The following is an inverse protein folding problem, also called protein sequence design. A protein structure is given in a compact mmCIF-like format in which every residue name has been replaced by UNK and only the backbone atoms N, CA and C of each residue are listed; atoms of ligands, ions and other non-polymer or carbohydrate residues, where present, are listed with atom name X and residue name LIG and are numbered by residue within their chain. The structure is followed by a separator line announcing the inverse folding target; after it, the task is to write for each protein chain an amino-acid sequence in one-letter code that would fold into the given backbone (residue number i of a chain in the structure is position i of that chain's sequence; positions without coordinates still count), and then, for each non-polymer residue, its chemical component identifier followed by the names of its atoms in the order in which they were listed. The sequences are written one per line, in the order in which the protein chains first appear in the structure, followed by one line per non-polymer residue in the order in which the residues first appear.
data_IF_706161061847
#
_entry.id   IF_706161061847
#
_cell.length_a   1.000
_cell.length_b   1.000
_cell.length_c   1.000
_cell.angle_alpha   90.00
_cell.angle_beta   90.00
_cell.angle_gamma   90.00
#
_symmetry.space_group_name_H-M   'P 1'
#
loop_
_entity.id
_entity.type
_entity.pdbx_description
1 polymer ?
#
# COMPACT_ATOMS: atom_id res chain seq x y z
N UNK A 1 -65.56 -19.98 -36.44
CA UNK A 1 -65.03 -19.55 -34.77
C UNK A 1 -63.83 -20.06 -34.58
N UNK A 2 -62.70 -20.41 -35.77
CA UNK A 2 -61.21 -21.21 -34.90
C UNK A 2 -60.13 -19.98 -35.70
N UNK A 3 -60.51 -19.00 -35.91
CA UNK A 3 -59.22 -18.05 -36.79
C UNK A 3 -59.36 -16.79 -36.49
N UNK A 4 -60.38 -16.18 -35.26
CA UNK A 4 -60.02 -14.93 -34.21
C UNK A 4 -59.30 -15.15 -33.37
N UNK A 5 -59.18 -16.50 -32.34
CA UNK A 5 -58.58 -16.51 -31.04
C UNK A 5 -56.87 -16.90 -31.93
N UNK A 6 -56.69 -17.46 -32.85
CA UNK A 6 -55.11 -17.11 -32.77
C UNK A 6 -54.13 -15.71 -33.35
N UNK A 7 -55.39 -15.15 -34.03
CA UNK A 7 -54.85 -13.64 -34.17
C UNK A 7 -54.72 -12.90 -32.66
N UNK A 8 -55.79 -13.33 -31.85
CA UNK A 8 -55.35 -12.09 -30.47
C UNK A 8 -53.91 -13.29 -29.99
N UNK A 9 -53.76 -14.28 -30.01
CA UNK A 9 -52.59 -14.60 -29.08
C UNK A 9 -51.20 -14.76 -29.82
N UNK A 10 -51.34 -14.19 -31.28
CA UNK A 10 -50.18 -13.77 -31.68
C UNK A 10 -49.86 -12.62 -31.51
N UNK A 11 -50.82 -11.76 -31.01
CA UNK A 11 -51.06 -10.04 -31.27
C UNK A 11 -50.47 -9.79 -30.10
N UNK A 12 -50.80 -10.95 -28.63
CA UNK A 12 -50.19 -10.88 -27.38
C UNK A 12 -48.92 -11.42 -27.40
N UNK A 13 -48.29 -12.04 -27.93
CA UNK A 13 -47.72 -12.64 -27.93
C UNK A 13 -46.31 -11.84 -28.68
N UNK A 14 -46.77 -10.71 -29.49
CA UNK A 14 -45.85 -9.76 -30.13
C UNK A 14 -45.49 -8.58 -28.82
N UNK A 15 -46.84 -8.26 -28.62
CA UNK A 15 -46.67 -7.20 -27.49
C UNK A 15 -45.84 -7.58 -26.32
N UNK A 16 -45.95 -8.93 -26.12
CA UNK A 16 -45.17 -9.45 -24.54
C UNK A 16 -43.81 -8.97 -25.10
N UNK A 17 -43.07 -9.90 -26.37
CA UNK A 17 -41.60 -10.00 -26.96
C UNK A 17 -41.22 -8.64 -27.31
N UNK A 18 -41.98 -7.60 -27.32
CA UNK A 18 -41.79 -5.83 -27.29
C UNK A 18 -41.49 -5.34 -26.03
N UNK A 19 -42.44 -5.71 -24.95
CA UNK A 19 -42.40 -5.42 -23.90
C UNK A 19 -41.12 -5.45 -22.98
N UNK A 20 -40.40 -6.86 -23.51
CA UNK A 20 -39.04 -7.40 -22.93
C UNK A 20 -37.86 -7.03 -23.59
N UNK A 21 -38.20 -6.61 -24.95
CA UNK A 21 -36.56 -5.97 -25.48
C UNK A 21 -37.12 -3.87 -25.09
N UNK A 22 -37.58 -4.07 -24.13
CA UNK A 22 -37.51 -2.03 -23.96
C UNK A 22 -37.70 -2.22 -22.33
N UNK A 23 -37.16 -3.49 -21.92
CA UNK A 23 -36.29 -3.82 -20.55
C UNK A 23 -34.31 -4.09 -20.35
N UNK A 24 -34.34 -3.90 -21.31
CA UNK A 24 -32.50 -4.64 -21.63
C UNK A 24 -32.36 -3.11 -22.23
N UNK A 25 -32.41 -1.94 -21.86
CA UNK A 25 -31.59 -0.95 -21.63
C UNK A 25 -30.54 -0.73 -20.64
N UNK A 26 -29.85 -1.03 -19.85
CA UNK A 26 -29.47 -1.19 -18.98
C UNK A 26 -27.73 -0.52 -19.28
N UNK A 27 -27.91 0.71 -19.10
CA UNK A 27 -26.57 1.63 -19.26
C UNK A 27 -25.61 1.13 -18.64
N UNK A 28 -24.80 0.48 -19.07
CA UNK A 28 -23.18 0.17 -17.91
C UNK A 28 -22.98 1.35 -17.75
N UNK A 29 -23.28 2.55 -16.75
CA UNK A 29 -22.56 3.46 -16.15
C UNK A 29 -21.68 2.36 -15.65
N UNK A 30 -20.08 3.12 -16.15
CA UNK A 30 -18.90 2.28 -15.72
C UNK A 30 -18.80 3.64 -14.30
N UNK A 31 -18.84 3.65 -13.53
CA UNK A 31 -19.15 4.20 -12.32
C UNK A 31 -17.45 4.09 -12.66
N UNK A 32 -16.66 5.44 -13.16
CA UNK A 32 -15.67 5.71 -12.89
C UNK A 32 -15.48 5.74 -11.35
N UNK A 33 -15.04 5.46 -10.64
CA UNK A 33 -14.46 5.29 -9.09
C UNK A 33 -12.94 6.51 -9.56
N UNK A 34 -13.47 8.16 -9.77
CA UNK A 34 -12.11 8.82 -9.46
C UNK A 34 -11.77 8.28 -7.68
N UNK A 35 -11.20 7.37 -7.65
CA UNK A 35 -9.29 7.63 -6.26
C UNK A 35 -9.33 9.10 -6.34
N UNK A 36 -10.06 10.07 -5.03
CA UNK A 36 -9.16 10.76 -4.40
C UNK A 36 -7.99 10.83 -4.73
N UNK A 37 -7.18 12.18 -5.29
CA UNK A 37 -6.30 12.92 -5.25
C UNK A 37 -5.12 12.07 -3.80
N UNK A 38 -3.92 11.18 -3.52
CA UNK A 38 -3.11 10.94 -2.83
C UNK A 38 -3.17 12.31 -1.56
N UNK A 39 -3.10 12.32 -0.78
CA UNK A 39 -2.42 13.65 0.11
C UNK A 39 -0.97 14.03 -0.26
N UNK A 40 -0.34 12.73 -0.71
CA UNK A 40 1.01 12.53 -0.84
C UNK A 40 1.25 11.56 -2.24
N UNK A 41 2.10 12.20 -3.01
CA UNK A 41 2.85 11.54 -3.81
C UNK A 41 4.46 11.78 -3.84
N UNK A 42 5.57 10.60 -3.61
CA UNK A 42 6.99 11.19 -4.04
C UNK A 42 7.30 11.54 -5.63
N UNK A 43 7.76 12.59 -5.56
CA UNK A 43 8.18 13.18 -6.80
C UNK A 43 9.61 12.71 -7.56
N UNK A 44 9.78 10.98 -7.18
CA UNK A 44 10.81 10.56 -7.33
C UNK A 44 11.20 10.65 -9.21
N UNK A 45 10.45 11.27 -10.07
CA UNK A 45 10.51 11.40 -11.69
C UNK A 45 11.36 12.14 -11.82
N UNK A 46 10.70 13.43 -11.28
CA UNK A 46 11.56 14.70 -11.31
C UNK A 46 12.66 14.88 -10.56
N UNK A 47 12.81 14.16 -9.68
CA UNK A 47 14.41 14.30 -8.81
C UNK A 47 15.88 13.66 -9.73
N UNK A 48 16.33 14.71 -9.54
CA UNK A 48 17.50 14.67 -10.46
C UNK A 48 18.21 13.43 -9.54
N UNK A 49 18.88 12.52 -10.81
CA UNK A 49 19.81 10.93 -10.28
C UNK A 49 21.29 11.42 -9.16
N UNK A 50 20.66 10.89 -7.95
CA UNK A 50 22.27 11.35 -7.00
C UNK A 50 21.40 12.28 -5.33
N UNK A 51 20.45 12.76 -5.80
CA UNK A 51 20.19 13.56 -4.82
C UNK A 51 18.38 12.68 -4.49
N UNK A 52 18.15 13.30 -3.65
CA UNK A 52 16.67 13.29 -2.45
C UNK A 52 15.74 14.21 -2.85
N UNK A 53 14.64 13.83 -2.68
CA UNK A 53 13.58 14.95 -3.30
C UNK A 53 13.19 16.05 -2.23
N UNK A 54 13.11 17.40 -2.14
CA UNK A 54 13.24 18.07 -1.47
C UNK A 54 12.23 18.30 0.06
N UNK A 55 11.01 17.27 -0.23
CA UNK A 55 10.00 17.11 0.56
C UNK A 55 10.52 16.15 1.52
N UNK A 56 11.51 15.68 1.38
CA UNK A 56 11.88 14.71 2.25
C UNK A 56 12.78 14.77 3.15
N UNK A 57 12.45 14.52 4.55
CA UNK A 57 13.92 14.68 5.83
C UNK A 57 14.28 13.26 6.35
N UNK A 58 15.58 13.04 5.60
CA UNK A 58 16.37 12.02 6.20
C UNK A 58 16.88 12.20 7.57
N UNK A 59 16.75 11.18 8.12
CA UNK A 59 16.79 11.00 9.38
C UNK A 59 18.18 10.21 9.55
N UNK A 60 18.89 9.54 8.54
CA UNK A 60 19.86 8.71 8.50
C UNK A 60 20.08 7.96 7.88
N UNK A 61 21.42 7.78 6.99
CA UNK A 61 21.30 6.75 5.93
C UNK A 61 21.68 7.62 4.14
N UNK A 62 22.39 6.95 3.23
CA UNK A 62 22.97 8.21 2.14
C UNK A 62 21.33 7.45 1.25
N UNK A 63 19.94 7.67 1.39
CA UNK A 63 19.12 8.30 0.45
C UNK A 63 19.81 8.38 -0.78
N UNK A 64 19.53 8.19 -1.90
CA UNK A 64 19.28 8.69 -3.46
C UNK A 64 18.42 8.39 -4.01
N UNK A 65 18.35 9.32 -5.46
CA UNK A 65 17.24 8.86 -6.58
C UNK A 65 18.02 8.13 -7.23
N UNK A 66 18.23 6.72 -7.80
CA UNK A 66 18.83 5.96 -8.71
C UNK A 66 18.07 6.00 -10.49
N UNK A 67 18.60 5.43 -11.17
CA UNK A 67 17.45 4.90 -12.28
C UNK A 67 18.89 3.73 -12.80
N UNK A 68 17.35 2.67 -13.43
CA UNK A 68 18.05 1.60 -13.57
C UNK A 68 16.54 1.53 -14.97
N UNK A 69 16.97 0.65 -16.41
CA UNK A 69 16.25 0.12 -16.45
C UNK A 69 15.01 0.88 -17.85
N UNK A 70 15.94 2.73 -17.26
CA UNK A 70 14.54 3.43 -17.67
C UNK A 70 13.96 4.08 -16.31
N UNK A 71 13.66 3.37 -15.01
CA UNK A 71 12.71 3.72 -14.18
C UNK A 71 13.44 4.17 -13.30
N UNK A 72 12.97 5.41 -12.49
CA UNK A 72 14.22 5.75 -11.16
C UNK A 72 13.07 5.43 -9.93
N UNK A 73 13.91 5.56 -8.84
CA UNK A 73 13.34 4.61 -7.73
C UNK A 73 14.29 5.58 -6.53
N UNK A 74 14.09 5.41 -5.08
CA UNK A 74 14.63 5.77 -3.88
C UNK A 74 15.67 4.82 -3.56
N UNK A 75 17.13 4.81 -3.26
CA UNK A 75 17.74 3.73 -3.32
C UNK A 75 18.70 3.95 -1.80
N UNK A 76 18.57 3.34 -1.09
CA UNK A 76 19.12 2.82 0.95
C UNK A 76 20.44 1.69 0.16
N UNK A 77 21.54 2.71 0.11
CA UNK A 77 23.15 1.48 -0.13
C UNK A 77 23.49 0.28 0.38
N UNK A 78 24.07 -0.73 0.42
CA UNK A 78 24.20 -1.83 1.45
C UNK A 78 24.96 -1.60 2.32
N UNK A 79 25.60 -0.22 2.61
CA UNK A 79 26.44 -0.06 3.85
C UNK A 79 26.24 1.29 4.28
N UNK A 80 26.36 1.46 5.20
CA UNK A 80 26.56 0.66 6.18
C UNK A 80 25.53 0.07 7.19
N UNK A 81 25.62 -1.18 7.97
CA UNK A 81 24.92 -1.80 8.64
C UNK A 81 24.35 -1.14 9.22
N UNK A 82 22.95 -0.49 9.64
CA UNK A 82 22.39 0.42 10.34
C UNK A 82 20.87 0.03 10.12
N UNK A 83 20.19 0.86 10.82
CA UNK A 83 18.46 0.99 10.71
C UNK A 83 18.56 2.50 10.42
N UNK A 84 18.00 2.34 8.88
CA UNK A 84 17.97 3.87 8.54
C UNK A 84 16.73 4.46 7.98
N UNK A 85 16.03 5.37 7.94
CA UNK A 85 14.89 6.28 8.05
C UNK A 85 15.17 7.62 7.34
N UNK A 86 13.51 7.69 6.44
CA UNK A 86 13.19 8.70 5.88
C UNK A 86 11.69 9.25 5.88
N UNK A 87 11.71 10.43 6.26
CA UNK A 87 10.39 10.67 6.42
C UNK A 87 9.72 12.05 5.17
N UNK A 88 8.51 11.98 5.19
CA UNK A 88 7.81 12.30 4.24
C UNK A 88 6.60 12.89 4.23
N UNK A 89 6.17 14.12 3.48
CA UNK A 89 4.11 14.25 3.24
C UNK A 89 3.71 14.55 4.74
N UNK A 90 2.31 14.46 4.79
CA UNK A 90 1.69 15.18 5.61
C UNK A 90 1.74 14.27 7.02
N UNK A 91 2.04 15.43 8.23
CA UNK A 91 1.81 14.32 9.43
C UNK A 91 0.19 14.49 10.06
N UNK A 92 -0.45 13.46 10.11
CA UNK A 92 -1.42 12.83 10.97
C UNK A 92 -1.67 11.84 12.04
N UNK A 93 -2.68 11.79 12.85
CA UNK A 93 -2.68 10.95 13.64
C UNK A 93 -3.69 9.52 13.16
N UNK A 94 -4.77 10.24 12.59
CA UNK A 94 -5.20 8.47 11.74
C UNK A 94 -5.77 9.00 11.06
N UNK A 95 -6.61 7.84 9.89
CA UNK A 95 -7.17 8.30 8.78
C UNK A 95 -6.51 8.08 7.47
N UNK A 96 -4.97 8.07 7.85
CA UNK A 96 -4.18 8.11 6.35
C UNK A 96 -3.63 6.65 6.34
N UNK A 97 -3.20 6.38 5.07
CA UNK A 97 -2.73 4.86 4.58
C UNK A 97 -1.04 5.55 3.77
N UNK A 98 -0.23 4.74 4.58
CA UNK A 98 1.06 5.39 3.71
C UNK A 98 1.07 4.07 2.56
N UNK A 99 1.66 4.12 1.71
CA UNK A 99 2.14 2.82 0.68
C UNK A 99 3.87 3.04 0.09
N UNK A 100 4.03 1.74 -0.28
CA UNK A 100 5.37 1.98 -0.72
C UNK A 100 5.86 0.40 -1.76
N UNK A 101 6.19 0.46 -3.04
CA UNK A 101 6.96 -0.73 -3.63
C UNK A 101 7.94 -0.71 -2.95
N UNK A 102 8.54 -1.70 -2.55
CA UNK A 102 10.07 -2.17 -1.86
C UNK A 102 10.56 -3.52 -2.48
N UNK A 103 11.70 -3.03 -2.80
CA UNK A 103 12.77 -4.63 -3.30
C UNK A 103 14.11 -4.45 -2.29
N UNK A 104 14.62 -6.02 -2.47
CA UNK A 104 15.72 -5.98 -1.79
C UNK A 104 16.35 -7.39 -2.30
N UNK A 105 17.61 -7.69 -1.57
CA UNK A 105 18.17 -8.92 -2.17
C UNK A 105 18.28 -9.62 -0.57
N UNK A 106 18.95 -10.88 -0.58
CA UNK A 106 19.67 -11.55 -0.15
C UNK A 106 20.84 -11.43 -0.50
N UNK A 107 22.32 -12.12 0.62
CA UNK A 107 23.59 -12.35 0.32
C UNK A 107 23.82 -13.67 1.36
N UNK A 108 23.65 -14.80 0.60
CA UNK A 108 24.13 -15.92 1.66
C UNK A 108 23.10 -16.14 2.71
N UNK A 109 22.94 -16.46 3.77
CA UNK A 109 22.16 -16.24 5.03
C UNK A 109 22.56 -14.77 5.67
N UNK A 110 22.61 -13.74 4.66
CA UNK A 110 22.39 -12.58 5.22
C UNK A 110 20.80 -11.69 4.42
N UNK A 111 20.04 -10.96 5.35
CA UNK A 111 18.73 -10.33 4.40
C UNK A 111 18.52 -8.92 5.14
N UNK A 112 18.27 -8.41 4.36
CA UNK A 112 17.70 -7.00 4.69
C UNK A 112 16.10 -7.02 5.79
N UNK A 113 16.07 -5.79 6.37
CA UNK A 113 14.62 -5.51 7.14
C UNK A 113 14.51 -4.48 6.13
N UNK A 114 13.04 -4.06 5.83
CA UNK A 114 12.54 -3.14 5.47
C UNK A 114 10.94 -2.68 5.87
N UNK A 115 10.42 -1.81 5.25
CA UNK A 115 9.11 -1.45 5.98
C UNK A 115 8.55 0.09 5.51
N UNK A 116 7.39 0.46 5.97
CA UNK A 116 6.38 1.62 6.15
C UNK A 116 6.17 2.13 7.30
N UNK A 117 5.80 3.18 7.61
CA UNK A 117 5.53 3.69 9.17
C UNK A 117 4.93 4.51 8.76
N UNK A 118 4.03 4.93 10.15
CA UNK A 118 3.24 6.00 10.53
C UNK A 118 3.45 6.59 11.53
N UNK A 119 3.02 8.06 11.94
CA UNK A 119 2.94 8.77 13.33
C UNK A 119 4.32 8.99 13.70
N UNK A 120 5.60 9.20 12.90
CA UNK A 120 6.44 9.29 13.33
C UNK A 120 7.92 8.18 13.55
N UNK A 121 8.86 9.10 14.07
CA UNK A 121 9.82 7.42 14.46
C UNK A 121 9.55 6.23 15.53
N UNK A 122 8.65 6.93 16.45
CA UNK A 122 8.33 6.33 17.74
C UNK A 122 6.98 5.24 17.37
N UNK A 123 6.37 5.81 16.10
CA UNK A 123 4.83 4.83 15.81
C UNK A 123 4.72 4.11 15.56
N UNK A 124 4.01 3.57 14.37
CA UNK A 124 3.66 2.13 13.90
C UNK A 124 4.83 1.82 12.32
N UNK A 125 5.00 0.35 12.79
CA UNK A 125 5.53 0.22 11.61
C UNK A 125 5.23 -1.15 11.10
N UNK A 126 4.84 -1.41 9.69
CA UNK A 126 4.99 -2.57 8.71
C UNK A 126 6.24 -2.95 8.47
N UNK A 127 6.84 -3.86 8.42
CA UNK A 127 8.11 -4.42 7.72
C UNK A 127 8.10 -6.02 7.46
N UNK A 128 8.84 -6.00 6.89
CA UNK A 128 9.48 -7.59 6.35
C UNK A 128 10.66 -8.06 7.21
N UNK A 129 10.85 -9.05 7.85
CA UNK A 129 12.11 -9.69 8.44
C UNK A 129 12.69 -11.09 7.79
N UNK A 130 12.82 -10.89 6.75
CA UNK A 130 13.10 -12.44 6.07
C UNK A 130 14.01 -13.41 7.17
N UNK A 131 14.62 -12.49 7.85
CA UNK A 131 16.16 -13.24 8.67
C UNK A 131 14.85 -14.04 9.60
N UNK A 132 13.75 -13.71 10.17
CA UNK A 132 12.62 -14.18 11.45
C UNK A 132 11.77 -15.28 10.05
N UNK A 133 11.82 -14.87 9.16
CA UNK A 133 10.54 -14.98 8.15
C UNK A 133 8.89 -14.69 8.35
N UNK A 134 8.92 -13.48 8.62
CA UNK A 134 7.99 -12.78 9.32
C UNK A 134 7.88 -11.85 8.19
N UNK A 135 6.12 -11.12 8.44
CA UNK A 135 6.24 -9.50 8.39
C UNK A 135 5.63 -9.07 10.05
N UNK A 136 6.26 -8.31 10.24
CA UNK A 136 5.72 -7.84 12.23
C UNK A 136 5.25 -5.80 11.32
N UNK A 137 4.58 -6.08 12.68
CA UNK A 137 3.41 -4.85 13.07
C UNK A 137 4.78 -4.46 14.43
N UNK A 138 5.39 -2.88 14.54
CA UNK A 138 5.79 -2.74 15.47
C UNK A 138 5.25 -1.15 15.66
N UNK A 139 5.00 -1.11 17.13
CA UNK A 139 4.83 0.34 17.50
C UNK A 139 6.22 0.80 18.46
N UNK A 140 7.09 1.30 18.27
CA UNK A 140 8.42 2.23 18.00
C UNK A 140 9.10 0.57 17.78
N UNK A 141 9.98 0.43 19.19
CA UNK A 141 10.89 -1.07 18.84
C UNK A 141 9.98 -2.06 19.09
N UNK A 142 9.04 -2.16 19.24
CA UNK A 142 8.01 -3.48 19.79
C UNK A 142 7.08 -4.19 18.97
N UNK A 143 7.54 -5.36 18.91
CA UNK A 143 6.99 -5.76 17.73
C UNK A 143 5.07 -6.35 18.57
N UNK A 144 3.99 -6.08 17.79
CA UNK A 144 2.88 -5.98 18.22
C UNK A 144 1.93 -6.78 17.71
N UNK A 145 2.05 -6.89 16.45
CA UNK A 145 1.90 -8.26 15.73
C UNK A 145 2.87 -8.99 15.20
N UNK A 146 2.67 -10.12 14.44
CA UNK A 146 3.22 -11.13 13.83
C UNK A 146 3.00 -12.13 13.22
N UNK A 147 3.42 -12.42 11.79
CA UNK A 147 2.57 -13.48 11.26
C UNK A 147 3.58 -13.90 10.34
N UNK A 148 3.80 -15.24 9.64
CA UNK A 148 4.61 -15.78 9.29
C UNK A 148 4.75 -15.76 7.40
N UNK A 149 5.50 -15.40 6.92
CA UNK A 149 6.27 -14.66 5.26
C UNK A 149 7.73 -14.93 5.20
N UNK A 150 7.63 -16.09 3.73
CA UNK A 150 8.86 -16.32 3.47
C UNK A 150 9.04 -15.75 2.13
N UNK A 151 9.70 -14.43 2.37
CA UNK A 151 10.30 -13.59 1.22
C UNK A 151 11.02 -14.01 0.16
N UNK A 152 10.74 -14.51 -1.19
CA UNK A 152 11.49 -15.09 -1.94
C UNK A 152 12.74 -13.99 -2.33
N UNK A 153 12.89 -12.91 -1.75
CA UNK A 153 14.04 -12.18 -2.27
C UNK A 153 14.06 -11.50 -4.01
N UNK A 154 14.86 -10.60 -4.02
CA UNK A 154 15.50 -10.15 -5.63
C UNK A 154 13.97 -9.92 -6.29
N UNK A 155 12.61 -9.59 -5.26
CA UNK A 155 11.72 -9.13 -6.34
C UNK A 155 11.11 -8.06 -5.10
N UNK A 156 9.86 -7.00 -6.11
CA UNK A 156 9.36 -5.82 -5.66
C UNK A 156 8.38 -6.79 -4.58
N UNK A 157 7.87 -6.17 -3.90
CA UNK A 157 6.31 -6.41 -2.40
C UNK A 157 6.08 -4.59 -2.43
N UNK A 158 5.10 -4.99 -2.20
CA UNK A 158 4.19 -4.01 -2.14
C UNK A 158 3.87 -3.99 -0.65
N UNK A 159 3.86 -3.08 -0.31
CA UNK A 159 3.79 -2.86 1.71
C UNK A 159 2.61 -1.27 1.83
N UNK A 160 1.44 -1.58 2.45
CA UNK A 160 0.49 -0.68 2.67
C UNK A 160 -0.06 -0.42 4.43
N UNK A 161 0.23 0.01 5.11
CA UNK A 161 -0.23 0.72 6.68
C UNK A 161 -1.40 1.89 6.77
N UNK A 162 -1.92 1.48 7.55
CA UNK A 162 -3.41 2.64 7.54
C UNK A 162 -3.23 1.92 9.17
N UNK A 163 -4.07 3.52 9.78
CA UNK A 163 -4.53 3.35 10.78
C UNK A 163 -6.34 4.11 10.69
N UNK A 164 -7.29 3.69 11.25
CA UNK A 164 -8.34 3.88 11.35
C UNK A 164 -9.32 4.45 12.84
N UNK A 165 -9.26 5.55 12.79
CA UNK A 165 -10.21 5.72 14.11
C UNK A 165 -11.74 4.67 14.04
N UNK A 166 -11.79 3.73 14.67
CA UNK A 166 -13.40 3.00 14.84
C UNK A 166 -14.12 3.55 15.76
N UNK A 167 -14.14 4.45 17.03
CA UNK A 167 -14.85 4.65 17.77
C UNK A 167 -13.67 5.44 18.73
N UNK A 168 -14.56 6.74 19.52
CA UNK A 168 -14.00 7.56 20.40
C UNK A 168 -12.45 7.08 21.00
N UNK A 169 -11.98 5.91 21.52
CA UNK A 169 -11.20 5.29 21.99
C UNK A 169 -10.47 4.20 21.80
N UNK A 170 -10.70 3.59 20.26
CA UNK A 170 -10.56 2.73 19.57
C UNK A 170 -10.07 2.93 18.16
N UNK A 171 -8.71 2.15 17.87
CA UNK A 171 -7.86 2.22 16.38
C UNK A 171 -7.72 1.36 15.51
N UNK A 172 -7.92 1.22 15.00
CA UNK A 172 -7.33 0.04 14.01
C UNK A 172 -6.29 0.23 13.58
N UNK A 173 -4.61 -0.67 13.56
CA UNK A 173 -3.76 -0.60 12.98
C UNK A 173 -3.73 -2.06 11.82
N UNK A 174 -3.65 -1.28 10.75
CA UNK A 174 -3.37 -2.67 9.79
C UNK A 174 -2.65 -2.15 8.58
N UNK A 175 -1.83 -3.51 8.64
CA UNK A 175 -0.76 -3.62 7.65
C UNK A 175 -0.98 -4.93 6.88
N UNK A 176 -0.84 -4.43 5.17
CA UNK A 176 -0.92 -5.38 4.08
C UNK A 176 0.38 -5.24 3.57
N UNK A 177 0.57 -6.69 3.00
CA UNK A 177 2.01 -6.52 1.97
C UNK A 177 1.15 -7.93 1.05
N UNK A 178 1.75 -7.69 0.11
CA UNK A 178 1.87 -8.68 -1.44
C UNK A 178 2.92 -8.28 -2.60
N UNK A 179 3.16 -9.55 -3.02
CA UNK A 179 4.21 -9.32 -4.34
C UNK A 179 3.29 -8.43 -5.58
N UNK A 180 4.46 -8.16 -6.10
CA UNK A 180 4.18 -7.02 -6.69
C UNK A 180 3.83 -7.55 -8.37
N UNK A 181 2.84 -7.07 -8.84
CA UNK A 181 1.94 -6.93 -9.80
C UNK A 181 1.02 -8.48 -9.54
N UNK A 182 0.62 -8.50 -8.26
CA UNK A 182 -1.01 -8.96 -7.44
C UNK A 182 -1.66 -8.17 -7.09
N UNK A 183 -2.93 -8.72 -7.09
CA UNK A 183 -4.02 -7.86 -6.31
C UNK A 183 -3.90 -7.90 -5.00
N UNK A 184 -4.04 -6.49 -4.75
CA UNK A 184 -4.08 -5.98 -3.14
C UNK A 184 -4.84 -7.18 -2.64
N UNK A 185 -4.39 -7.63 -1.30
CA UNK A 185 -5.28 -8.79 -0.18
C UNK A 185 -6.66 -8.04 0.21
N UNK A 186 -7.66 -8.89 0.06
CA UNK A 186 -9.03 -7.75 0.50
C UNK A 186 -8.62 -7.74 1.95
N UNK A 187 -8.49 -8.71 2.52
CA UNK A 187 -8.16 -8.92 3.92
C UNK A 187 -6.67 -8.01 4.64
N UNK A 188 -6.21 -7.38 5.52
CA UNK A 188 -5.07 -6.69 5.79
C UNK A 188 -4.43 -8.43 5.99
N UNK A 189 -2.81 -8.15 6.08
CA UNK A 189 -2.17 -8.99 6.48
C UNK A 189 -2.14 -9.55 8.18
N UNK A 190 -1.78 -8.31 8.68
CA UNK A 190 -2.01 -8.07 10.44
C UNK A 190 -3.01 -7.18 10.59
N UNK A 191 -3.70 -7.06 11.78
CA UNK A 191 -4.17 -6.24 12.38
C UNK A 191 -3.61 -5.93 14.13
N UNK A 192 -3.87 -4.95 14.48
CA UNK A 192 -4.08 -4.20 15.99
C UNK A 192 -4.92 -3.16 16.51
N UNK A 193 -5.44 -3.70 17.39
CA UNK A 193 -6.52 -3.16 18.24
C UNK A 193 -6.08 -2.22 19.03
N UNK A 194 -5.70 -0.86 18.80
CA UNK A 194 -5.00 0.34 19.85
C UNK A 194 -6.34 0.77 20.84
N UNK A 195 -5.99 1.49 21.73
CA UNK A 195 -6.81 1.62 22.58
C UNK A 195 -6.21 3.24 23.42
N UNK A 196 -4.77 3.31 23.02
CA UNK A 196 -4.35 4.73 23.07
C UNK A 196 -4.23 5.45 22.28
N UNK A 197 -4.83 7.13 22.13
CA UNK A 197 -4.19 7.78 20.78
C UNK A 197 -3.22 7.72 20.01
N UNK A 198 -3.05 7.72 19.16
CA UNK A 198 -2.32 7.62 18.25
C UNK A 198 -0.95 9.16 17.82
N UNK A 199 -0.33 9.10 18.19
CA UNK A 199 0.35 10.32 18.15
C UNK A 199 0.19 11.08 16.39
N UNK A 200 0.19 12.12 16.64
CA UNK A 200 0.55 12.86 15.41
C UNK A 200 1.82 13.16 14.77
N UNK A 201 2.22 12.18 13.45
CA UNK A 201 3.50 12.07 13.04
C UNK A 201 3.54 12.18 11.63
N UNK A 202 4.54 12.27 10.58
CA UNK A 202 4.85 12.36 9.29
C UNK A 202 5.01 10.04 9.57
N UNK A 203 4.61 10.18 7.46
CA UNK A 203 4.70 8.94 7.34
C UNK A 203 6.40 8.41 7.42
N UNK A 204 7.29 7.55 6.76
CA UNK A 204 8.42 7.60 6.55
C UNK A 204 8.50 6.10 5.87
N UNK A 205 9.72 6.05 5.30
CA UNK A 205 10.06 4.23 4.69
C UNK A 205 11.12 4.12 5.52
N UNK A 206 11.75 2.44 6.07
CA UNK A 206 12.89 2.05 6.50
C UNK A 206 13.37 1.25 6.27
N UNK A 207 15.00 0.67 6.22
CA UNK A 207 15.70 -0.07 6.36
C UNK A 207 16.87 -0.22 6.64
N UNK A 208 17.19 -1.58 6.45
CA UNK A 208 18.11 -1.98 7.25
C UNK A 208 19.19 -2.98 6.30
N UNK A 209 20.00 -2.50 5.63
CA UNK A 209 20.64 -3.12 4.06
C UNK A 209 21.74 -4.40 5.01
N UNK A 210 21.16 -4.95 5.97
CA UNK A 210 21.91 -5.57 6.69
C UNK A 210 22.44 -7.53 5.75
N UNK A 211 21.63 -7.19 4.47
CA UNK A 211 22.51 -8.30 3.51
C UNK A 211 24.02 -7.93 2.67
N UNK A 212 24.22 -6.63 2.69
CA UNK A 212 25.17 -5.82 2.38
C UNK A 212 24.71 -5.45 0.54
N UNK A 213 23.64 -5.13 0.20
CA UNK A 213 23.14 -4.69 -1.28
C UNK A 213 21.91 -3.96 -0.78
N UNK A 214 21.73 -2.72 -1.49
CA UNK A 214 21.12 -2.07 -1.46
C UNK A 214 19.07 -2.37 -1.02
N UNK A 215 18.56 -1.57 -0.90
CA UNK A 215 17.13 -1.64 -0.70
C UNK A 215 16.38 -0.50 -1.26
N UNK A 216 15.78 -0.48 -2.58
CA UNK A 216 14.65 0.26 -3.37
C UNK A 216 13.25 0.66 -3.24
N UNK A 217 13.78 1.52 -3.47
CA UNK A 217 11.69 2.16 -3.14
C UNK A 217 10.96 2.76 -4.26
N UNK A 218 9.45 2.31 -4.16
CA UNK A 218 9.39 3.43 -5.25
C UNK A 218 7.84 3.24 -4.98
N UNK A 219 6.91 3.86 -5.95
CA UNK A 219 5.36 4.42 -5.80
C UNK A 219 5.07 4.68 -4.19
N UNK A 220 5.72 5.53 -3.88
CA UNK A 220 5.31 5.98 -2.48
C UNK A 220 4.39 7.05 -2.51
N UNK A 221 3.44 6.63 -2.00
CA UNK A 221 2.30 7.51 -1.36
C UNK A 221 1.42 7.39 -0.26
N UNK A 222 1.03 8.49 -0.20
CA UNK A 222 0.08 8.97 0.92
C UNK A 222 -1.54 8.86 1.06
N UNK A 223 -2.47 8.37 0.97
CA UNK A 223 -3.90 8.29 0.74
C UNK A 223 -4.68 8.43 2.09
N UNK A 224 -5.73 9.17 1.99
CA UNK A 224 -6.67 9.82 3.19
C UNK A 224 -7.47 8.39 3.14
N UNK A 225 -7.88 7.72 4.00
CA UNK A 225 -8.72 6.20 4.54
C UNK A 225 -9.94 7.25 4.61
N UNK A 226 -10.48 6.06 4.69
CA UNK A 226 -12.49 6.65 5.36
C UNK A 226 -12.56 6.37 6.78
N UNK A 227 -12.87 7.59 7.40
CA UNK A 227 -13.45 7.64 9.29
C UNK A 227 -14.23 6.09 9.12
#
# INVERSE_FOLDING_TARGET
MAVDDQLALKILRMKIWKLINLLFAVAFFTLETHAADPLYRANIDNTEVGEVPDDFLVLDGDFSVKKENGNKFIELPGSPLDSFGIMFGPSARQSNEISARIYGTKKGRRYPVFGVALNGVNGYRLQVNPAKRSIELLKGKIVIAETAFRWPSGSWLQLALSITKNKESEWSVTGTVWEDGKNKPAKPTLSFKETQEPRKGKPSIWGSPYSGTPIRYDDIAVNKTAN
#
